data_IF_557241421215
#
_entry.id   IF_557241421215
#
_cell.length_a   1.000
_cell.length_b   1.000
_cell.length_c   1.000
_cell.angle_alpha   90.00
_cell.angle_beta   90.00
_cell.angle_gamma   90.00
#
_symmetry.space_group_name_H-M   'P 1'
#
loop_
_entity.id
_entity.type
_entity.pdbx_description
1 polymer ?
#
# COMPACT_ATOMS: atom_id res chain seq x y z
N UNK A 1 -15.45 11.05 2.23
CA UNK A 1 -14.90 9.64 1.51
C UNK A 1 -15.07 8.23 2.34
N UNK A 2 -16.34 7.33 1.58
CA UNK A 2 -16.46 6.33 2.53
C UNK A 2 -15.50 4.92 1.94
N UNK A 3 -14.98 4.31 2.72
CA UNK A 3 -14.47 2.94 2.26
C UNK A 3 -15.15 1.90 2.21
N UNK A 4 -15.40 1.28 1.06
CA UNK A 4 -16.63 0.24 1.03
C UNK A 4 -15.82 -1.01 1.19
N UNK A 5 -16.83 -1.94 1.74
CA UNK A 5 -16.61 -3.51 2.09
C UNK A 5 -15.68 -4.26 0.35
N UNK A 6 -16.32 -3.85 -0.45
CA UNK A 6 -15.02 -3.97 -1.62
C UNK A 6 -13.83 -3.85 -1.36
N UNK A 7 -13.55 -2.74 -1.10
CA UNK A 7 -12.01 -2.18 -0.77
C UNK A 7 -11.16 -2.99 -0.34
N UNK A 8 -12.22 -3.27 0.87
CA UNK A 8 -11.46 -4.51 2.40
C UNK A 8 -11.28 -5.67 2.22
N UNK A 9 -12.29 -6.55 0.55
CA UNK A 9 -12.34 -7.44 0.61
C UNK A 9 -10.86 -8.02 0.17
N UNK A 10 -10.23 -7.30 -0.76
CA UNK A 10 -9.06 -7.07 -1.07
C UNK A 10 -7.71 -7.22 -0.06
N UNK A 11 -8.11 -7.33 1.41
CA UNK A 11 -6.58 -7.39 2.31
C UNK A 11 -7.47 -8.47 3.21
N UNK A 12 -8.16 -9.36 2.98
CA UNK A 12 -8.46 -10.39 3.42
C UNK A 12 -7.43 -11.58 2.86
N UNK A 13 -6.83 -11.93 3.55
CA UNK A 13 -5.79 -13.07 3.23
C UNK A 13 -6.53 -14.31 2.95
N UNK A 14 -7.31 -14.81 3.58
CA UNK A 14 -8.03 -16.49 4.02
C UNK A 14 -9.19 -15.90 2.80
N UNK A 15 -9.14 -16.51 1.44
CA UNK A 15 -10.00 -16.69 0.99
C UNK A 15 -10.94 -18.28 1.14
N UNK A 16 -12.24 -17.83 1.54
CA UNK A 16 -12.91 -19.22 1.12
C UNK A 16 -12.92 -20.01 -0.37
N UNK A 17 -13.41 -21.24 -0.43
CA UNK A 17 -13.43 -22.19 -1.16
C UNK A 17 -14.57 -21.64 -2.59
N UNK A 18 -14.41 -21.87 -3.29
CA UNK A 18 -15.36 -21.58 -4.63
C UNK A 18 -16.77 -22.14 -4.19
N UNK A 19 -17.49 -21.30 -4.68
CA UNK A 19 -19.12 -21.97 -4.44
C UNK A 19 -19.31 -21.79 -5.90
N UNK A 20 -20.11 -22.81 -6.12
CA UNK A 20 -21.13 -23.26 -6.90
C UNK A 20 -22.43 -23.16 -6.83
N UNK A 21 -23.08 -22.32 -7.49
CA UNK A 21 -24.90 -22.40 -6.93
C UNK A 21 -25.20 -22.48 -5.59
N UNK A 22 -23.80 -21.84 -4.63
CA UNK A 22 -23.97 -21.47 -3.36
C UNK A 22 -23.34 -23.17 -2.91
N UNK A 23 -23.37 -24.06 -3.59
CA UNK A 23 -22.89 -24.95 -2.85
C UNK A 23 -21.34 -25.37 -2.67
N UNK A 24 -20.76 -26.10 -1.89
CA UNK A 24 -19.38 -26.11 -1.78
C UNK A 24 -18.89 -27.77 -2.82
N UNK A 25 -19.94 -27.38 -4.03
CA UNK A 25 -19.73 -28.48 -5.15
C UNK A 25 -18.05 -29.01 -5.20
N UNK A 26 -17.03 -27.98 -5.11
CA UNK A 26 -15.78 -28.31 -6.12
C UNK A 26 -15.01 -29.26 -4.66
N UNK A 27 -15.23 -28.73 -3.27
CA UNK A 27 -15.03 -29.27 -2.39
C UNK A 27 -15.14 -30.86 -1.99
N UNK A 28 -16.84 -31.10 -2.11
CA UNK A 28 -17.47 -32.19 -2.51
C UNK A 28 -16.94 -32.95 -3.43
N UNK A 29 -16.73 -32.45 -4.36
CA UNK A 29 -15.85 -33.60 -5.61
C UNK A 29 -14.56 -33.91 -5.56
N UNK A 30 -13.59 -32.42 -4.62
CA UNK A 30 -12.45 -33.33 -3.95
C UNK A 30 -12.50 -34.50 -3.00
N UNK A 31 -13.64 -34.21 -2.21
CA UNK A 31 -13.03 -35.10 -0.88
C UNK A 31 -14.14 -36.63 -1.74
N UNK A 32 -14.23 -36.20 -2.72
CA UNK A 32 -15.32 -37.58 -3.26
C UNK A 32 -14.29 -38.50 -4.22
N UNK A 33 -12.94 -38.05 -4.28
CA UNK A 33 -11.52 -38.43 -4.87
C UNK A 33 -10.94 -39.21 -3.90
N UNK A 34 -10.83 -40.80 -4.59
CA UNK A 34 -9.82 -41.33 -3.58
C UNK A 34 -8.55 -41.18 -3.77
N UNK A 35 -7.81 -41.22 -2.61
CA UNK A 35 -5.92 -41.08 -2.38
C UNK A 35 -5.31 -42.33 -3.21
N UNK A 36 -5.97 -43.17 -3.23
CA UNK A 36 -5.16 -44.60 -3.56
C UNK A 36 -5.19 -45.28 -4.84
N UNK A 37 -6.36 -44.32 -5.80
CA UNK A 37 -7.06 -45.09 -7.21
C UNK A 37 -6.38 -43.58 -8.21
N UNK A 38 -5.62 -44.19 -9.12
CA UNK A 38 -5.15 -43.12 -9.97
C UNK A 38 -6.26 -43.98 -11.68
N UNK A 39 -7.03 -43.54 -11.38
CA UNK A 39 -8.34 -43.78 -12.38
C UNK A 39 -8.27 -42.14 -13.13
N UNK A 40 -8.32 -42.08 -14.32
CA UNK A 40 -8.89 -40.90 -14.97
C UNK A 40 -10.05 -40.03 -14.15
N UNK A 41 -11.31 -41.05 -13.75
CA UNK A 41 -12.14 -39.81 -13.21
C UNK A 41 -11.72 -39.65 -11.72
N UNK A 42 -11.15 -39.78 -11.33
CA UNK A 42 -10.30 -39.82 -9.86
C UNK A 42 -8.92 -38.65 -10.27
N UNK A 43 -8.67 -38.64 -11.23
CA UNK A 43 -7.78 -37.46 -11.74
C UNK A 43 -8.25 -36.27 -12.11
N UNK A 44 -9.38 -36.54 -13.20
CA UNK A 44 -10.16 -35.41 -13.39
C UNK A 44 -11.23 -34.83 -12.05
N UNK A 45 -12.14 -35.46 -10.76
CA UNK A 45 -12.27 -34.82 -9.63
C UNK A 45 -11.43 -34.00 -9.33
N UNK A 46 -9.83 -34.63 -8.77
CA UNK A 46 -8.71 -33.91 -7.92
C UNK A 46 -8.42 -32.75 -9.10
N UNK A 47 -8.22 -32.69 -10.15
CA UNK A 47 -8.29 -31.12 -11.42
C UNK A 47 -9.34 -30.53 -11.13
N UNK A 48 -10.67 -30.91 -10.67
CA UNK A 48 -11.39 -29.54 -11.07
C UNK A 48 -12.08 -29.53 -9.36
N UNK A 49 -11.92 -30.34 -8.65
CA UNK A 49 -12.10 -30.41 -7.40
C UNK A 49 -11.26 -29.45 -5.85
N UNK A 50 -11.31 -28.80 -5.86
CA UNK A 50 -10.56 -27.93 -4.75
C UNK A 50 -10.79 -28.23 -2.93
N UNK A 51 -9.21 -28.26 -2.73
CA UNK A 51 -9.10 -28.93 -0.88
C UNK A 51 -9.80 -27.87 -0.22
N UNK A 52 -10.26 -28.75 0.54
CA UNK A 52 -10.71 -27.30 1.59
C UNK A 52 -9.98 -26.52 2.42
N UNK A 53 -10.21 -25.35 2.43
CA UNK A 53 -9.25 -24.11 2.96
C UNK A 53 -9.64 -25.00 4.45
N UNK A 54 -8.75 -25.33 5.16
CA UNK A 54 -8.91 -25.18 6.91
C UNK A 54 -8.92 -23.45 7.41
N UNK A 55 -9.88 -23.36 8.40
CA UNK A 55 -9.43 -22.16 8.95
C UNK A 55 -8.01 -22.16 9.92
N UNK A 56 -7.44 -21.06 9.03
CA UNK A 56 -6.48 -20.60 10.01
C UNK A 56 -7.01 -19.28 10.82
N UNK A 57 -6.45 -19.61 12.05
CA UNK A 57 -6.67 -18.38 13.06
C UNK A 57 -5.30 -16.91 13.19
N UNK A 58 -4.40 -17.37 12.83
CA UNK A 58 -2.62 -16.45 12.46
C UNK A 58 -4.00 -15.57 10.99
N UNK A 59 -3.93 -16.37 10.25
CA UNK A 59 -4.33 -15.76 8.95
C UNK A 59 -5.23 -14.55 9.19
N UNK A 60 -6.03 -14.90 9.49
CA UNK A 60 -7.68 -14.06 10.47
C UNK A 60 -7.48 -13.17 11.40
N UNK A 61 -6.43 -13.10 12.32
CA UNK A 61 -5.91 -12.16 12.72
C UNK A 61 -5.36 -10.92 12.08
N UNK A 62 -4.27 -11.68 10.95
CA UNK A 62 -3.59 -10.79 10.05
C UNK A 62 -4.16 -10.15 9.05
N UNK A 63 -5.49 -10.88 8.69
CA UNK A 63 -6.42 -10.14 8.11
C UNK A 63 -7.24 -9.10 8.23
N UNK A 64 -7.04 -9.45 9.67
CA UNK A 64 -7.84 -8.15 10.43
C UNK A 64 -6.87 -6.62 10.85
N UNK A 65 -5.93 -6.90 10.95
CA UNK A 65 -4.97 -6.11 10.59
C UNK A 65 -4.36 -5.43 10.08
N UNK A 66 -4.11 -5.96 8.86
CA UNK A 66 -4.21 -5.77 7.50
C UNK A 66 -5.58 -4.20 7.04
N UNK A 67 -6.76 -5.15 7.47
CA UNK A 67 -8.20 -4.23 7.20
C UNK A 67 -7.65 -2.83 8.40
N UNK A 68 -6.85 -2.80 9.48
CA UNK A 68 -6.92 -1.69 10.02
C UNK A 68 -5.69 -0.53 9.57
N UNK A 69 -5.10 -1.71 8.88
CA UNK A 69 -3.80 -0.72 8.38
C UNK A 69 -4.37 0.02 7.08
N UNK A 70 -4.67 -0.53 6.49
CA UNK A 70 -5.16 -0.06 4.97
C UNK A 70 -6.57 1.35 5.46
N UNK A 71 -7.75 1.03 6.52
CA UNK A 71 -8.21 1.81 7.01
C UNK A 71 -7.42 3.33 7.36
N UNK A 72 -5.87 2.76 8.12
CA UNK A 72 -5.03 4.29 8.59
C UNK A 72 -4.20 4.58 7.13
N UNK A 73 -3.73 3.88 6.92
CA UNK A 73 -3.57 4.78 5.02
C UNK A 73 -4.01 5.41 4.61
N UNK A 74 -5.85 4.83 5.03
CA UNK A 74 -6.45 6.22 3.76
C UNK A 74 -7.09 7.13 4.66
N UNK A 75 -6.39 7.41 5.67
CA UNK A 75 -6.39 8.73 7.19
C UNK A 75 -7.67 8.24 8.24
N UNK A 76 -8.03 6.68 8.46
CA UNK A 76 -8.89 6.71 9.36
C UNK A 76 -8.10 6.23 10.75
N UNK A 77 -7.26 6.65 10.76
CA UNK A 77 -6.43 6.46 12.44
C UNK A 77 -6.89 6.24 13.40
N UNK A 78 -8.47 6.15 14.02
CA UNK A 78 -9.37 5.71 14.96
C UNK A 78 -10.56 4.51 14.53
N UNK A 79 -9.53 3.86 13.89
CA UNK A 79 -10.63 2.93 12.81
C UNK A 79 -10.13 1.69 13.72
N UNK A 80 -11.67 0.63 14.13
CA UNK A 80 -11.28 -0.38 14.12
C UNK A 80 -11.50 -2.16 13.43
N UNK A 81 -11.06 -2.84 13.34
CA UNK A 81 -11.26 -3.92 12.96
C UNK A 81 -11.31 -5.10 13.82
N UNK A 82 -12.31 -5.69 13.90
CA UNK A 82 -12.35 -7.08 14.65
C UNK A 82 -12.59 -8.18 14.36
N UNK A 83 -12.70 -9.81 14.55
CA UNK A 83 -13.18 -10.68 13.77
C UNK A 83 -13.97 -11.50 14.65
N UNK A 84 -14.64 -12.31 14.39
CA UNK A 84 -15.51 -13.22 14.97
C UNK A 84 -15.33 -14.58 14.31
N UNK A 85 -15.18 -16.16 14.86
CA UNK A 85 -15.37 -17.02 14.44
C UNK A 85 -16.51 -17.66 15.10
N UNK A 86 -17.26 -18.42 13.94
CA UNK A 86 -18.44 -19.43 14.54
C UNK A 86 -18.24 -20.39 13.57
N UNK A 87 -17.92 -21.44 14.52
CA UNK A 87 -17.89 -23.15 14.40
C UNK A 87 -18.81 -23.89 14.73
N UNK A 88 -20.01 -23.49 14.90
CA UNK A 88 -20.55 -23.79 15.76
C UNK A 88 -21.68 -24.78 14.57
N UNK A 89 -21.67 -24.41 13.24
CA UNK A 89 -22.14 -25.14 11.98
C UNK A 89 -21.62 -26.84 12.45
N UNK A 90 -22.77 -27.38 12.61
CA UNK A 90 -23.28 -29.06 12.16
C UNK A 90 -22.46 -29.50 10.92
N UNK A 91 -21.63 -28.96 9.92
CA UNK A 91 -21.01 -29.86 9.07
C UNK A 91 -19.58 -29.27 9.07
N UNK A 92 -18.78 -29.13 9.88
CA UNK A 92 -17.05 -28.59 9.82
C UNK A 92 -17.06 -27.45 8.84
N UNK A 93 -17.70 -26.51 9.28
CA UNK A 93 -17.77 -25.24 8.43
C UNK A 93 -17.45 -24.29 9.68
N UNK A 94 -16.35 -23.29 9.32
CA UNK A 94 -16.41 -22.41 10.34
C UNK A 94 -16.57 -20.92 9.12
N UNK A 95 -17.27 -20.37 9.65
CA UNK A 95 -17.40 -19.24 9.23
C UNK A 95 -16.95 -17.25 9.78
N UNK A 96 -16.00 -17.08 8.97
CA UNK A 96 -15.43 -15.45 10.04
C UNK A 96 -16.27 -14.26 9.19
N UNK A 97 -16.91 -13.79 10.10
CA UNK A 97 -16.66 -12.27 10.34
C UNK A 97 -16.14 -11.39 10.57
N UNK A 98 -15.52 -10.44 9.52
CA UNK A 98 -14.65 -9.42 9.93
C UNK A 98 -15.76 -8.01 10.14
N UNK A 99 -15.85 -7.35 11.00
CA UNK A 99 -16.90 -6.02 11.64
C UNK A 99 -15.50 -4.93 11.64
N UNK A 100 -15.51 -3.93 10.87
CA UNK A 100 -14.37 -2.80 10.71
C UNK A 100 -15.63 -1.41 11.11
N UNK A 101 -15.09 -1.03 12.00
CA UNK A 101 -15.46 0.33 12.64
C UNK A 101 -14.87 1.47 11.55
N UNK A 102 -14.81 2.42 10.84
CA UNK A 102 -14.93 3.46 10.38
C UNK A 102 -14.92 4.75 11.60
N UNK A 103 -13.35 5.18 11.95
CA UNK A 103 -13.59 6.22 12.66
C UNK A 103 -13.72 7.79 11.57
N UNK A 104 -13.82 9.12 12.06
CA UNK A 104 -13.44 10.43 11.80
C UNK A 104 -12.20 10.20 11.09
N UNK A 105 -12.25 10.67 9.48
CA UNK A 105 -11.30 11.00 8.72
C UNK A 105 -10.35 12.00 9.41
N UNK A 106 -8.99 11.54 9.25
CA UNK A 106 -7.98 12.84 9.41
C UNK A 106 -7.68 13.95 8.37
N UNK A 107 -7.82 14.99 8.16
CA UNK A 107 -7.54 16.31 6.82
C UNK A 107 -6.41 16.58 7.02
N UNK A 108 -5.82 17.39 6.15
CA UNK A 108 -4.90 17.78 6.01
C UNK A 108 -4.28 19.10 6.56
N UNK A 109 -3.93 19.80 7.23
CA UNK A 109 -3.94 21.05 8.14
C UNK A 109 -2.84 21.55 7.71
N UNK A 110 -1.47 21.89 7.52
CA UNK A 110 -0.71 22.66 7.27
C UNK A 110 0.08 21.22 6.62
N UNK A 111 0.80 22.16 5.39
CA UNK A 111 2.18 21.46 4.52
C UNK A 111 3.49 22.62 4.78
N UNK A 112 4.36 22.11 5.16
CA UNK A 112 5.91 22.96 5.23
C UNK A 112 6.87 21.55 4.60
N UNK A 113 7.64 22.07 3.82
CA UNK A 113 8.80 21.94 2.93
C UNK A 113 10.01 21.85 3.79
N UNK A 114 11.33 20.91 3.71
CA UNK A 114 12.50 21.04 4.43
C UNK A 114 13.08 20.46 3.06
N UNK A 115 13.98 21.43 2.54
CA UNK A 115 14.84 20.32 1.13
C UNK A 115 16.68 20.72 2.00
N UNK A 116 17.10 19.51 1.95
CA UNK A 116 18.47 19.55 2.45
C UNK A 116 19.69 20.02 0.86
N UNK A 117 18.40 20.12 -0.29
CA UNK A 117 19.32 21.12 -1.52
C UNK A 117 18.69 22.11 -1.97
N UNK A 118 19.27 23.20 -1.78
CA UNK A 118 18.78 24.81 -2.07
C UNK A 118 18.49 25.02 -3.68
N UNK A 119 18.99 24.41 -4.84
CA UNK A 119 19.19 24.38 -5.58
C UNK A 119 17.22 23.50 -6.35
N UNK A 120 16.75 22.65 -5.64
CA UNK A 120 16.22 21.86 -5.40
C UNK A 120 14.33 22.91 -5.02
N UNK A 121 14.68 23.64 -3.83
CA UNK A 121 14.13 24.52 -3.02
C UNK A 121 13.65 25.38 -4.13
N UNK A 122 14.41 25.93 -4.83
CA UNK A 122 14.01 27.03 -6.13
C UNK A 122 13.06 26.49 -7.22
N UNK A 123 13.28 25.25 -7.50
CA UNK A 123 12.67 24.59 -8.64
C UNK A 123 11.31 24.12 -7.83
N UNK A 124 11.17 23.23 -6.82
CA UNK A 124 9.98 22.85 -6.53
C UNK A 124 8.96 24.01 -5.86
N UNK A 125 9.59 24.74 -5.00
CA UNK A 125 8.56 25.84 -4.30
C UNK A 125 7.75 27.01 -5.24
N UNK A 126 8.16 27.05 -6.46
CA UNK A 126 7.14 27.95 -7.75
C UNK A 126 5.74 26.46 -8.17
N UNK A 127 6.66 25.23 -7.69
CA UNK A 127 5.54 24.29 -8.32
C UNK A 127 4.49 23.48 -7.31
N UNK A 128 4.56 23.91 -6.11
CA UNK A 128 3.96 23.56 -5.31
C UNK A 128 2.19 23.88 -5.27
N UNK A 129 2.05 25.31 -6.60
CA UNK A 129 0.64 25.33 -7.09
C UNK A 129 -0.28 24.19 -7.54
N UNK A 130 0.76 23.47 -7.77
CA UNK A 130 0.39 22.23 -9.06
C UNK A 130 0.39 20.57 -7.79
N UNK A 131 0.92 20.87 -6.56
CA UNK A 131 0.70 20.10 -5.85
C UNK A 131 -0.80 19.18 -5.62
N UNK A 132 -0.64 17.88 -5.58
CA UNK A 132 -1.77 17.21 -4.87
C UNK A 132 -2.33 17.14 -3.55
N UNK A 133 -1.19 17.09 -2.67
CA UNK A 133 -1.41 17.34 -1.24
C UNK A 133 -2.28 18.92 -0.88
N UNK A 134 -3.60 18.73 -0.24
CA UNK A 134 -3.86 20.04 0.05
C UNK A 134 -4.17 19.91 1.08
N UNK A 135 -4.27 21.33 1.69
CA UNK A 135 -4.85 21.22 2.92
C UNK A 135 -6.38 21.34 2.72
N UNK A 136 -7.48 20.70 4.01
CA UNK A 136 -8.39 20.98 4.08
C UNK A 136 -8.76 19.06 3.44
N UNK A 137 -8.12 18.46 2.47
CA UNK A 137 -8.52 17.05 2.29
C UNK A 137 -7.70 16.15 3.10
N UNK A 138 -8.74 15.07 3.19
CA UNK A 138 -8.34 14.08 3.65
C UNK A 138 -6.90 13.42 3.18
N UNK A 139 -6.45 13.19 4.72
CA UNK A 139 -5.10 12.23 4.38
C UNK A 139 -4.93 11.12 4.23
N UNK A 140 -4.24 10.96 2.90
CA UNK A 140 -4.10 9.64 2.08
C UNK A 140 -2.89 9.17 1.48
N UNK A 141 -2.15 8.38 1.96
CA UNK A 141 -0.92 7.41 1.68
C UNK A 141 -0.76 7.79 -0.22
N UNK A 142 -1.40 7.35 -0.65
CA UNK A 142 -2.02 7.05 -1.97
C UNK A 142 -1.78 8.22 -2.75
N UNK A 143 -2.15 9.03 -2.13
CA UNK A 143 -2.17 10.94 -2.89
C UNK A 143 -0.73 10.91 -2.86
N UNK A 144 0.02 10.75 -1.62
CA UNK A 144 1.19 11.11 -1.12
C UNK A 144 2.39 10.94 -2.08
N UNK A 145 2.15 9.11 -1.93
CA UNK A 145 2.98 8.56 -3.10
C UNK A 145 2.97 9.00 -4.61
N UNK A 146 1.81 9.75 -5.33
CA UNK A 146 1.68 9.92 -6.12
C UNK A 146 1.89 11.38 -6.41
N UNK A 147 2.19 12.29 -5.64
CA UNK A 147 3.20 13.44 -5.38
C UNK A 147 4.69 13.05 -5.21
N UNK A 148 4.70 12.25 -5.03
CA UNK A 148 6.59 11.54 -5.51
C UNK A 148 6.54 11.21 -6.29
N UNK A 149 5.57 10.84 -7.25
CA UNK A 149 6.06 10.38 -8.95
C UNK A 149 5.74 11.56 -9.38
N UNK A 150 4.96 12.44 -9.38
CA UNK A 150 4.63 14.10 -10.03
C UNK A 150 6.24 14.77 -9.45
N UNK A 151 6.64 14.86 -8.97
CA UNK A 151 7.76 15.59 -8.43
C UNK A 151 9.23 15.26 -9.05
N UNK A 152 9.05 13.71 -8.92
CA UNK A 152 10.24 13.30 -9.24
C UNK A 152 10.37 12.85 -11.13
N UNK A 153 9.07 13.33 -11.91
CA UNK A 153 8.97 13.47 -13.54
C UNK A 153 9.02 14.50 -13.45
N UNK A 154 8.35 15.47 -12.81
CA UNK A 154 8.81 17.02 -12.97
C UNK A 154 10.19 17.58 -12.77
N UNK A 155 10.98 16.81 -12.00
CA UNK A 155 12.39 16.90 -11.69
C UNK A 155 13.18 16.45 -12.94
N UNK A 156 12.90 15.11 -13.40
CA UNK A 156 13.48 14.39 -14.21
C UNK A 156 13.50 14.78 -15.94
N UNK A 157 12.33 16.05 -16.11
CA UNK A 157 12.12 16.30 -17.57
C UNK A 157 12.78 17.89 -17.20
N UNK A 158 13.42 17.90 -15.98
CA UNK A 158 14.78 19.18 -16.00
C UNK A 158 15.91 19.11 -15.84
N UNK A 159 16.74 17.71 -15.86
CA UNK A 159 17.68 17.41 -15.67
C UNK A 159 18.14 16.44 -14.66
N UNK A 160 17.20 16.54 -13.56
CA UNK A 160 17.52 15.77 -12.21
C UNK A 160 17.17 14.52 -12.25
N UNK A 161 18.32 13.90 -13.00
CA UNK A 161 17.89 12.20 -13.58
C UNK A 161 18.23 11.23 -12.28
N UNK A 162 18.93 11.42 -11.67
CA UNK A 162 19.24 10.92 -10.48
C UNK A 162 18.26 10.91 -9.23
N UNK A 163 17.60 11.62 -9.58
CA UNK A 163 16.17 11.68 -8.58
C UNK A 163 15.39 10.71 -8.50
N UNK A 164 14.95 10.57 -7.67
CA UNK A 164 13.91 9.32 -7.07
C UNK A 164 12.81 9.54 -6.52
N UNK A 165 11.74 8.78 -6.52
CA UNK A 165 10.90 8.61 -5.52
C UNK A 165 11.27 8.87 -3.88
N UNK A 166 12.69 7.64 -3.58
CA UNK A 166 13.22 7.69 -2.80
C UNK A 166 13.78 8.89 -1.85
N UNK A 167 13.84 10.01 -2.75
CA UNK A 167 14.62 11.27 -2.07
C UNK A 167 13.31 12.06 -1.45
N UNK A 168 11.99 11.79 -1.46
CA UNK A 168 10.70 12.58 -0.79
C UNK A 168 10.63 11.49 0.17
N UNK A 169 10.48 12.49 1.51
CA UNK A 169 9.97 11.47 2.68
C UNK A 169 8.93 12.61 3.49
N UNK A 170 7.73 11.66 3.90
CA UNK A 170 6.36 12.70 4.44
C UNK A 170 6.88 12.59 6.11
N UNK A 171 6.69 13.32 6.60
CA UNK A 171 6.72 13.56 8.12
C UNK A 171 5.01 13.78 8.60
N UNK A 172 4.75 13.05 8.92
CA UNK A 172 2.79 13.11 9.37
C UNK A 172 2.81 12.97 10.73
N UNK A 173 1.98 14.37 10.95
CA UNK A 173 2.20 15.09 12.73
C UNK A 173 0.38 15.33 12.90
N UNK A 174 -0.05 14.48 14.31
CA UNK A 174 -1.04 14.03 14.57
C UNK A 174 -1.53 14.72 15.50
N UNK A 175 -0.47 15.19 16.27
CA UNK A 175 -0.37 15.67 17.68
C UNK A 175 -1.47 17.42 17.93
N UNK A 176 -1.76 17.35 17.05
CA UNK A 176 -2.64 19.39 17.55
C UNK A 176 -3.94 18.76 17.61
N UNK A 177 -4.49 17.38 17.32
CA UNK A 177 -5.98 17.13 18.27
C UNK A 177 -7.19 17.49 16.57
N UNK A 178 -8.19 17.30 17.15
CA UNK A 178 -9.54 17.77 15.89
C UNK A 178 -9.14 16.93 14.64
N UNK A 179 -8.77 15.77 14.68
CA UNK A 179 -8.41 14.77 13.51
C UNK A 179 -7.86 16.12 12.53
N UNK A 180 -6.81 16.42 13.08
CA UNK A 180 -6.07 17.22 11.56
C UNK A 180 -4.42 16.61 11.66
N UNK A 181 -4.14 16.80 10.69
CA UNK A 181 -2.35 15.93 10.19
C UNK A 181 -1.43 17.41 9.78
N UNK A 182 -0.84 17.64 10.14
CA UNK A 182 0.52 18.39 9.40
C UNK A 182 1.34 17.67 8.86
N UNK A 183 1.70 18.05 7.44
CA UNK A 183 2.47 16.89 6.54
C UNK A 183 3.99 17.75 6.28
N UNK A 184 4.74 17.50 7.20
CA UNK A 184 6.17 17.74 6.48
C UNK A 184 6.61 17.43 5.14
N UNK A 185 6.75 17.86 4.13
CA UNK A 185 7.71 17.07 3.14
C UNK A 185 9.06 17.34 3.07
N UNK A 186 10.08 16.25 2.75
CA UNK A 186 11.30 16.29 3.24
C UNK A 186 11.94 16.07 1.82
N UNK A 187 12.96 16.78 1.64
CA UNK A 187 13.46 16.70 0.22
C UNK A 187 14.87 16.46 0.18
N UNK A 188 15.43 15.27 0.49
CA UNK A 188 16.96 14.63 0.14
C UNK A 188 17.38 14.81 -0.78
N UNK A 189 18.99 15.20 -0.82
CA UNK A 189 19.79 15.03 -2.02
C UNK A 189 20.10 13.46 -2.04
N UNK A 190 20.82 13.41 -3.20
CA UNK A 190 20.74 12.31 -3.78
C UNK A 190 22.63 11.43 -2.83
N UNK A 191 22.09 10.17 -2.77
CA UNK A 191 23.18 9.29 -1.69
C UNK A 191 24.20 8.63 -2.81
N UNK A 192 25.46 9.15 -3.26
CA UNK A 192 26.64 8.87 -3.84
C UNK A 192 27.04 7.31 -3.54
N UNK A 193 26.88 7.56 -2.25
CA UNK A 193 27.45 6.11 -1.75
C UNK A 193 28.10 6.06 -0.08
N UNK A 194 29.06 5.66 0.64
CA UNK A 194 29.44 5.71 2.30
C UNK A 194 30.98 5.77 1.59
N UNK A 195 31.66 6.63 2.11
CA UNK A 195 33.38 6.92 2.19
C UNK A 195 33.77 5.54 3.09
N UNK A 196 35.42 5.69 3.31
CA UNK A 196 36.22 4.64 3.55
C UNK A 196 35.74 4.81 5.28
N UNK A 197 35.14 5.46 6.08
CA UNK A 197 34.83 5.32 7.65
C UNK A 197 33.03 5.59 7.89
N UNK A 198 32.38 5.43 6.61
CA UNK A 198 31.46 4.33 6.70
C UNK A 198 30.26 5.68 6.48
N UNK A 199 30.53 6.81 6.17
CA UNK A 199 29.77 8.05 6.46
C UNK A 199 28.95 7.80 4.75
N UNK A 200 28.02 8.42 5.06
CA UNK A 200 26.94 9.03 3.77
C UNK A 200 27.70 10.14 3.20
N UNK A 201 27.84 9.77 1.84
CA UNK A 201 28.76 10.91 0.59
C UNK A 201 27.15 10.96 0.14
N UNK A 202 26.72 12.60 -0.16
CA UNK A 202 25.69 12.98 -0.25
C UNK A 202 25.84 14.35 -1.84
N UNK A 203 25.58 14.35 -3.04
CA UNK A 203 25.50 14.65 -3.89
C UNK A 203 24.41 15.36 -4.55
N UNK A 204 24.33 16.80 -5.19
CA UNK A 204 23.46 17.39 -5.65
C UNK A 204 22.81 16.10 -6.61
N UNK A 205 21.33 16.62 -6.49
CA UNK A 205 20.30 15.49 -7.44
C UNK A 205 20.83 15.77 -9.15
N UNK A 206 21.44 17.07 -9.38
CA UNK A 206 21.72 16.97 -10.96
C UNK A 206 22.89 15.89 -11.83
N UNK A 207 22.01 15.51 -12.60
CA UNK A 207 23.18 14.91 -13.95
C UNK A 207 22.90 15.82 -15.12
N UNK A 208 24.08 16.44 -15.08
CA UNK A 208 24.28 16.95 -16.32
C UNK A 208 25.12 16.02 -17.78
N UNK A 209 23.90 15.51 -18.47
CA UNK A 209 24.25 14.46 -19.66
C UNK A 209 25.09 15.99 -20.47
N UNK A 210 26.01 15.76 -20.38
CA UNK A 210 27.32 16.66 -21.11
C UNK A 210 27.39 15.57 -22.69
N UNK A 211 26.35 15.82 -22.98
CA UNK A 211 26.42 15.51 -24.74
C UNK A 211 27.50 16.44 -25.48
N UNK A 212 28.86 15.88 -25.12
CA UNK A 212 30.22 16.35 -25.95
C UNK A 212 29.71 16.34 -27.42
N UNK A 213 29.81 18.03 -27.76
CA UNK A 213 29.41 17.38 -29.02
C UNK A 213 30.65 16.54 -30.24
N UNK A 214 30.50 15.41 -30.54
CA UNK A 214 30.88 14.97 -31.69
C UNK A 214 31.95 16.06 -32.51
N UNK A 215 33.33 16.00 -32.36
CA UNK A 215 34.29 16.78 -33.46
C UNK A 215 33.70 15.95 -34.80
N UNK A 216 32.93 16.90 -35.53
CA UNK A 216 32.83 17.09 -36.88
C UNK A 216 34.41 16.74 -37.37
N UNK A 217 34.92 15.91 -38.28
CA UNK A 217 35.83 15.68 -39.41
C UNK A 217 35.65 16.70 -40.58
#
# INVERSE_FOLDING_TARGET
ERITAADLEKYVRQTPNKRFLGTNFYVWLYEQANPGKQNWWNNWKRKIGQEPVLLDMSLTERSAQNLKVYMDTRGFFSSQATFEVDTTSRRRRAKVVYRTRQGEPYRIDSISYDFQDKFLEQIILPDTANTLIRPGRVFDIAVLDRERERVTAFLKERGYYNFTVNNIDYVADTLGGNHQVDVQVNIKQYLTGYNERGQAVMDNNICLLYTSPSPRD
#
